data_IF_056967953882
#
_entry.id   IF_056967953882
#
_cell.length_a   1.000
_cell.length_b   1.000
_cell.length_c   1.000
_cell.angle_alpha   90.00
_cell.angle_beta   90.00
_cell.angle_gamma   90.00
#
_symmetry.space_group_name_H-M   'P 1'
#
loop_
_entity.id
_entity.type
_entity.pdbx_description
1 polymer ?
#
# COMPACT_ATOMS: atom_id res chain seq x y z
N UNK A 1 48.32 40.10 35.79
CA UNK A 1 47.21 39.98 34.60
C UNK A 1 47.67 39.01 33.21
N UNK A 2 47.64 37.79 33.68
CA UNK A 2 47.49 36.55 31.93
C UNK A 2 46.57 37.32 31.68
N UNK A 3 46.25 37.04 30.16
CA UNK A 3 44.87 37.34 29.61
C UNK A 3 45.35 35.89 28.50
N UNK A 4 44.65 35.15 29.11
CA UNK A 4 44.42 33.69 28.36
C UNK A 4 43.49 33.76 27.02
N UNK A 5 44.01 33.68 25.82
CA UNK A 5 43.65 33.54 24.85
C UNK A 5 42.84 32.17 24.59
N UNK A 6 41.71 31.86 24.36
CA UNK A 6 40.82 31.08 23.89
C UNK A 6 41.12 30.85 22.85
N UNK A 7 41.32 29.71 22.02
CA UNK A 7 41.43 29.81 20.67
C UNK A 7 40.73 28.40 20.36
N UNK A 8 39.10 28.88 20.00
CA UNK A 8 37.89 28.51 19.93
C UNK A 8 38.12 27.42 18.19
N UNK A 9 38.84 26.54 18.55
CA UNK A 9 38.90 25.16 16.94
C UNK A 9 38.04 25.20 16.29
N UNK A 10 37.33 25.90 15.49
CA UNK A 10 36.28 25.16 14.57
C UNK A 10 36.07 24.05 14.16
N UNK A 11 35.87 22.75 14.11
CA UNK A 11 36.13 21.58 13.42
C UNK A 11 35.21 21.43 12.63
N UNK A 12 35.31 21.91 11.52
CA UNK A 12 34.22 21.84 9.87
C UNK A 12 34.42 20.43 9.26
N UNK A 13 33.11 19.46 10.11
CA UNK A 13 32.47 18.25 9.83
C UNK A 13 32.03 18.71 8.23
N UNK A 14 32.88 18.04 7.50
CA UNK A 14 32.63 18.04 5.83
C UNK A 14 31.36 16.77 6.24
N UNK A 15 30.12 17.46 6.08
CA UNK A 15 29.12 15.81 5.67
C UNK A 15 28.64 15.36 4.32
N UNK A 16 29.61 14.87 3.98
CA UNK A 16 29.21 13.82 2.78
C UNK A 16 27.94 13.65 3.19
N UNK A 17 27.21 14.07 1.70
CA UNK A 17 26.05 13.45 1.66
C UNK A 17 25.94 11.86 1.85
N UNK A 18 26.05 11.19 2.56
CA UNK A 18 25.84 9.71 2.57
C UNK A 18 24.62 9.51 2.42
N UNK A 19 24.43 8.51 1.09
CA UNK A 19 23.21 7.78 0.90
C UNK A 19 22.36 7.20 1.97
N UNK A 20 21.27 7.33 2.86
CA UNK A 20 20.68 6.58 3.48
C UNK A 20 19.90 5.28 3.14
N UNK A 21 20.10 4.63 3.44
CA UNK A 21 18.87 3.35 3.60
C UNK A 21 17.52 3.28 4.61
N UNK A 22 16.33 3.10 4.20
CA UNK A 22 15.56 3.20 4.98
C UNK A 22 14.40 1.75 4.61
N UNK A 23 14.52 0.68 5.83
CA UNK A 23 13.67 -0.88 5.79
C UNK A 23 12.26 -0.97 5.97
N UNK A 24 11.96 -1.23 5.07
CA UNK A 24 10.19 -1.67 5.49
C UNK A 24 9.95 -3.17 5.14
N UNK A 25 8.83 -3.54 6.66
CA UNK A 25 8.45 -5.06 6.49
C UNK A 25 7.25 -5.03 7.18
N UNK A 26 6.00 -4.91 6.52
CA UNK A 26 5.01 -5.03 7.35
C UNK A 26 4.74 -6.34 8.25
N UNK A 27 5.49 -7.50 8.23
CA UNK A 27 5.24 -9.03 9.04
C UNK A 27 6.22 -8.37 10.23
N UNK A 28 7.37 -7.58 10.31
CA UNK A 28 8.24 -7.85 11.17
C UNK A 28 9.11 -6.61 11.60
N UNK A 29 8.35 -4.92 10.84
CA UNK A 29 8.36 -4.07 11.42
C UNK A 29 8.22 -3.47 12.67
N UNK A 30 8.29 -2.32 13.01
CA UNK A 30 7.79 -1.31 14.05
C UNK A 30 7.99 0.15 13.77
N UNK A 31 7.23 0.84 13.96
CA UNK A 31 6.37 2.19 13.23
C UNK A 31 7.26 3.14 14.55
N UNK A 32 7.99 2.71 15.65
CA UNK A 32 8.22 3.53 16.61
C UNK A 32 9.32 3.38 16.69
N UNK A 33 10.61 2.56 15.54
CA UNK A 33 11.81 3.09 15.35
C UNK A 33 12.43 4.32 15.20
N UNK A 34 12.97 4.71 15.87
CA UNK A 34 14.04 5.94 15.06
C UNK A 34 14.21 6.02 13.68
N UNK A 35 14.64 7.02 13.25
CA UNK A 35 14.97 7.16 11.41
C UNK A 35 16.69 7.00 11.30
N UNK A 36 17.51 6.11 12.56
CA UNK A 36 18.30 5.95 12.45
C UNK A 36 18.60 4.56 13.08
N UNK A 37 17.74 3.48 13.33
CA UNK A 37 17.15 2.35 13.81
C UNK A 37 16.81 1.82 12.74
N UNK A 38 15.79 2.40 11.85
CA UNK A 38 14.96 2.33 10.64
C UNK A 38 16.48 2.03 9.27
N UNK A 39 17.55 2.31 9.38
CA UNK A 39 18.78 1.70 8.60
C UNK A 39 19.32 0.68 8.66
N UNK A 40 18.53 -0.53 9.28
CA UNK A 40 19.49 -1.67 8.71
C UNK A 40 17.68 -2.64 8.41
N UNK A 41 18.36 -3.80 7.89
CA UNK A 41 17.79 -5.15 7.82
C UNK A 41 16.38 -5.79 8.83
N UNK A 42 17.19 -5.42 9.56
CA UNK A 42 16.54 -5.98 11.18
C UNK A 42 15.96 -5.27 11.99
N UNK A 43 16.30 -4.32 11.73
CA UNK A 43 15.10 -2.89 12.62
C UNK A 43 14.19 -2.36 11.70
N UNK A 44 13.43 -3.03 10.87
CA UNK A 44 12.96 -2.19 9.73
C UNK A 44 11.49 -1.04 10.16
N UNK A 45 11.03 -0.32 9.84
CA UNK A 45 9.45 0.29 9.92
C UNK A 45 8.31 -0.75 9.40
N UNK A 46 7.21 -0.13 9.70
CA UNK A 46 5.92 -1.40 9.22
C UNK A 46 4.94 -0.74 8.29
N UNK A 47 4.94 0.40 8.61
CA UNK A 47 3.51 1.00 8.03
C UNK A 47 4.09 1.70 6.06
N UNK A 48 3.42 1.86 5.45
CA UNK A 48 3.16 2.65 4.52
C UNK A 48 2.84 4.17 5.06
N UNK A 49 2.07 4.38 6.16
CA UNK A 49 1.59 5.89 6.64
C UNK A 49 3.21 6.03 7.72
N UNK A 50 3.82 5.57 7.88
CA UNK A 50 5.29 5.04 8.26
C UNK A 50 6.02 6.27 7.59
N UNK A 51 6.51 5.06 6.70
CA UNK A 51 7.02 6.03 5.12
C UNK A 51 6.36 7.43 4.53
N UNK A 52 5.07 7.86 4.55
CA UNK A 52 4.75 9.04 4.30
C UNK A 52 4.54 10.05 5.37
N UNK A 53 4.98 9.87 6.77
CA UNK A 53 5.32 10.18 7.50
C UNK A 53 6.59 10.84 7.56
N UNK A 54 7.70 9.94 7.51
CA UNK A 54 8.91 10.24 7.16
C UNK A 54 9.78 10.93 5.89
N UNK A 55 8.52 10.57 4.61
CA UNK A 55 8.65 11.58 3.37
C UNK A 55 9.96 12.96 3.20
N UNK A 56 9.49 13.11 4.49
CA UNK A 56 10.42 14.68 4.44
C UNK A 56 11.67 14.42 4.59
N UNK A 57 12.01 13.46 5.59
CA UNK A 57 13.98 13.16 5.52
C UNK A 57 14.42 12.42 4.67
N UNK A 58 13.67 11.54 3.97
CA UNK A 58 14.06 11.11 2.06
C UNK A 58 14.91 12.35 1.42
N UNK A 59 16.11 12.30 1.15
CA UNK A 59 16.74 12.75 0.30
C UNK A 59 17.05 12.33 -1.05
N UNK A 60 17.78 12.93 -2.42
CA UNK A 60 18.43 12.75 -3.11
C UNK A 60 19.42 11.68 -2.45
N UNK A 61 19.50 10.50 -3.37
CA UNK A 61 20.55 9.18 -3.40
C UNK A 61 20.31 8.32 -2.31
N UNK A 62 19.03 8.35 -1.96
CA UNK A 62 18.48 7.49 -0.51
C UNK A 62 17.66 6.20 -1.44
N UNK A 63 17.77 5.36 -0.53
CA UNK A 63 17.18 4.06 -0.93
C UNK A 63 16.13 3.56 -0.09
N UNK A 64 14.39 3.28 -0.68
CA UNK A 64 14.03 2.84 0.41
C UNK A 64 13.43 1.28 0.45
N UNK A 65 13.63 0.41 1.01
CA UNK A 65 13.78 -1.06 0.40
C UNK A 65 11.89 -1.60 1.47
N UNK A 66 12.03 -2.73 0.68
CA UNK A 66 10.54 -3.17 1.08
C UNK A 66 10.93 -5.05 1.61
N UNK A 67 11.00 -5.29 2.26
CA UNK A 67 10.88 -6.85 2.51
C UNK A 67 10.01 -7.70 1.64
N UNK A 68 11.20 -8.56 0.67
CA UNK A 68 9.72 -9.60 0.00
C UNK A 68 9.01 -10.78 0.68
N UNK A 69 7.98 -10.66 0.34
CA UNK A 69 7.19 -11.85 0.67
C UNK A 69 6.32 -10.57 1.26
N UNK A 70 6.50 -9.68 1.82
CA UNK A 70 5.24 -8.65 2.24
C UNK A 70 4.66 -8.37 1.94
N UNK A 71 3.61 -7.87 1.74
CA UNK A 71 2.06 -7.29 1.44
C UNK A 71 2.11 -5.93 2.43
N UNK A 72 2.32 -4.66 1.51
CA UNK A 72 1.87 -2.93 2.17
C UNK A 72 0.90 -2.64 1.76
N UNK A 73 -0.58 -2.41 2.55
CA UNK A 73 -1.92 -2.20 2.14
C UNK A 73 -1.95 -0.89 2.49
N UNK A 74 -2.45 0.33 1.19
CA UNK A 74 -2.49 1.02 1.74
C UNK A 74 -1.84 1.92 0.23
N UNK A 75 -0.97 3.49 0.39
CA UNK A 75 -0.76 4.16 -0.69
C UNK A 75 0.42 4.81 -0.55
N UNK A 76 1.33 5.12 -0.93
CA UNK A 76 2.62 5.79 -1.20
C UNK A 76 2.56 6.96 -1.74
N UNK A 77 2.59 8.23 -0.70
CA UNK A 77 2.37 9.70 -1.18
C UNK A 77 3.49 9.99 -0.94
N UNK A 78 4.01 10.42 -2.36
CA UNK A 78 5.82 10.80 -2.40
C UNK A 78 5.76 11.68 -3.78
N UNK A 79 5.51 13.14 -3.04
CA UNK A 79 5.94 14.16 -4.39
C UNK A 79 8.04 14.85 -4.28
N UNK A 80 8.55 14.12 -3.83
CA UNK A 80 10.01 14.74 -3.96
C UNK A 80 10.58 13.53 -5.17
N UNK A 81 11.74 14.12 -5.45
CA UNK A 81 12.63 13.49 -6.35
C UNK A 81 13.81 13.67 -6.21
N UNK A 82 14.87 12.80 -6.82
CA UNK A 82 16.04 12.48 -6.28
C UNK A 82 16.78 13.65 -7.60
N UNK A 83 17.80 13.48 -8.16
CA UNK A 83 19.14 14.35 -9.25
C UNK A 83 19.22 13.19 -10.10
N UNK A 84 19.27 13.33 -11.09
CA UNK A 84 20.21 12.51 -12.26
C UNK A 84 20.89 12.04 -11.36
N UNK A 85 22.04 11.92 -11.03
CA UNK A 85 23.50 11.76 -10.40
C UNK A 85 23.23 10.60 -9.15
N UNK A 86 21.55 11.22 -8.12
CA UNK A 86 21.58 10.57 -6.80
C UNK A 86 19.60 10.85 -7.16
N UNK A 87 19.27 8.97 -8.00
CA UNK A 87 17.96 9.32 -8.09
C UNK A 87 17.37 8.96 -5.88
N UNK A 88 16.18 9.31 -6.39
CA UNK A 88 15.41 8.56 -4.69
C UNK A 88 15.28 6.77 -5.52
N UNK A 89 15.59 6.32 -4.69
CA UNK A 89 15.02 4.70 -5.22
C UNK A 89 14.02 3.29 -4.36
N UNK A 90 13.13 3.34 -4.83
CA UNK A 90 12.46 1.93 -3.95
C UNK A 90 12.69 0.62 -4.32
N UNK A 91 13.02 -0.07 -4.16
CA UNK A 91 13.45 -1.45 -4.22
C UNK A 91 13.13 -2.56 -3.51
N UNK A 92 13.26 -3.72 -3.26
CA UNK A 92 13.45 -4.64 -2.58
C UNK A 92 14.46 -5.39 -1.72
N UNK A 93 14.28 -5.69 -0.73
CA UNK A 93 15.20 -6.30 -0.20
C UNK A 93 14.92 -8.17 0.55
N UNK A 94 16.06 -9.08 0.71
CA UNK A 94 15.59 -10.17 1.30
C UNK A 94 15.30 -11.16 -0.13
N UNK A 95 14.76 -12.60 0.26
CA UNK A 95 14.26 -13.77 -0.56
C UNK A 95 12.93 -14.02 -0.75
N UNK A 96 12.89 -14.12 -1.94
CA UNK A 96 11.09 -15.31 -2.31
C UNK A 96 10.34 -13.99 -3.21
N UNK A 97 9.19 -14.06 -2.93
CA UNK A 97 8.28 -12.94 -3.93
C UNK A 97 8.33 -11.54 -3.72
N UNK A 98 8.73 -10.69 -4.73
CA UNK A 98 9.01 -9.51 -4.63
C UNK A 98 7.76 -8.71 -3.92
N UNK A 99 7.89 -7.19 -3.33
CA UNK A 99 6.76 -7.14 -1.94
C UNK A 99 5.41 -6.53 -2.93
N UNK A 100 4.72 -6.47 -2.33
CA UNK A 100 3.14 -6.01 -2.83
C UNK A 100 3.21 -5.18 -2.52
N UNK A 101 2.80 -3.51 -3.27
CA UNK A 101 2.08 -2.62 -2.58
C UNK A 101 0.81 -2.68 -3.09
N UNK A 102 -0.62 -2.50 -2.58
CA UNK A 102 -1.78 -2.90 -2.78
C UNK A 102 -2.27 -1.94 -1.92
N UNK A 103 -3.45 -1.42 -2.92
CA UNK A 103 -4.43 -0.59 -2.12
C UNK A 103 -5.76 -1.14 -1.91
N UNK A 104 -5.47 -2.43 -2.17
CA UNK A 104 -6.67 -3.26 -1.09
C UNK A 104 -6.99 -3.23 -0.15
N UNK A 105 -7.85 -3.66 0.53
CA UNK A 105 -8.00 -3.67 2.10
C UNK A 105 -8.31 -5.30 2.80
N UNK A 106 -7.71 -5.80 3.49
CA UNK A 106 -8.28 -7.18 3.92
C UNK A 106 -9.43 -6.89 4.82
N UNK A 107 -10.52 -7.51 4.20
CA UNK A 107 -11.93 -7.43 4.84
C UNK A 107 -11.68 -8.65 5.90
N UNK A 108 -12.18 -8.49 7.26
CA UNK A 108 -12.32 -9.41 8.11
C UNK A 108 -13.92 -9.30 8.77
N UNK A 109 -14.08 -10.22 9.79
CA UNK A 109 -15.27 -10.37 10.85
C UNK A 109 -16.54 -10.55 9.85
N UNK A 110 -16.08 -11.64 8.93
CA UNK A 110 -17.24 -12.43 8.16
C UNK A 110 -18.20 -13.07 8.96
N UNK A 111 -19.71 -12.67 8.47
CA UNK A 111 -20.97 -13.17 9.64
C UNK A 111 -21.68 -13.98 7.88
N UNK A 112 -22.31 -14.96 8.54
CA UNK A 112 -23.13 -15.50 7.73
C UNK A 112 -24.86 -15.42 8.22
N UNK A 113 -25.81 -14.90 7.71
CA UNK A 113 -27.10 -14.65 7.53
C UNK A 113 -27.61 -16.18 7.79
N UNK A 114 -29.21 -16.08 7.81
CA UNK A 114 -30.34 -17.01 7.76
C UNK A 114 -30.44 -17.54 6.35
N UNK A 115 -30.31 -16.75 5.28
CA UNK A 115 -29.97 -17.32 3.71
C UNK A 115 -28.88 -17.76 3.49
N UNK A 116 -27.62 -18.04 4.11
CA UNK A 116 -26.40 -18.45 3.56
C UNK A 116 -25.54 -17.23 2.69
N UNK A 117 -26.33 -15.75 2.88
CA UNK A 117 -25.14 -14.55 2.33
C UNK A 117 -23.96 -15.00 3.72
N UNK A 118 -22.57 -14.20 2.95
CA UNK A 118 -21.93 -13.79 3.87
C UNK A 118 -21.82 -12.04 3.51
N UNK A 119 -21.42 -11.20 4.82
CA UNK A 119 -21.71 -9.85 4.84
C UNK A 119 -20.18 -9.60 5.88
N UNK A 120 -19.84 -8.20 5.96
CA UNK A 120 -19.12 -7.98 6.87
C UNK A 120 -19.10 -6.25 6.94
N UNK A 121 -18.79 -5.68 7.83
CA UNK A 121 -19.05 -3.92 7.98
C UNK A 121 -17.82 -3.45 8.35
N UNK A 122 -17.22 -2.86 7.69
CA UNK A 122 -15.87 -1.72 7.60
C UNK A 122 -16.16 -0.50 7.10
N UNK A 123 -16.22 0.28 8.05
CA UNK A 123 -16.90 1.53 7.92
C UNK A 123 -15.57 2.75 7.32
N UNK A 124 -14.49 2.06 6.95
CA UNK A 124 -13.27 3.07 6.24
C UNK A 124 -13.74 2.39 5.05
N UNK A 125 -14.42 1.80 4.32
CA UNK A 125 -14.91 1.30 3.07
C UNK A 125 -15.79 2.69 2.89
N UNK A 126 -15.67 3.55 1.40
CA UNK A 126 -16.67 3.95 0.91
C UNK A 126 -18.27 3.43 0.47
N UNK A 127 -18.91 4.53 0.23
CA UNK A 127 -20.37 3.86 -0.22
C UNK A 127 -20.35 3.03 -1.53
N UNK A 128 -19.17 2.82 -2.01
CA UNK A 128 -19.40 2.16 -3.17
C UNK A 128 -18.08 1.16 -3.36
N UNK A 129 -18.47 -0.36 -3.21
CA UNK A 129 -17.61 -1.58 -3.71
C UNK A 129 -17.11 -1.50 -5.23
N UNK A 130 -16.62 -1.25 -5.51
CA UNK A 130 -16.16 -1.79 -6.93
C UNK A 130 -15.47 -3.35 -7.50
N UNK A 131 -14.64 -3.82 -6.33
CA UNK A 131 -13.77 -4.97 -6.53
C UNK A 131 -13.54 -5.63 -5.56
N UNK A 132 -14.11 -6.92 -5.75
CA UNK A 132 -13.70 -7.98 -4.65
C UNK A 132 -13.08 -8.99 -4.60
N UNK A 133 -11.86 -9.17 -3.99
CA UNK A 133 -11.11 -10.70 -4.40
C UNK A 133 -11.32 -11.47 -3.18
N UNK A 134 -11.74 -12.62 -3.62
CA UNK A 134 -11.57 -13.69 -2.98
C UNK A 134 -10.38 -14.87 -3.22
N UNK A 135 -9.63 -15.04 -1.84
CA UNK A 135 -8.35 -15.94 -2.42
C UNK A 135 -7.54 -15.48 -3.60
N UNK A 136 -7.37 -14.29 -3.64
CA UNK A 136 -6.46 -13.80 -5.11
C UNK A 136 -7.13 -13.54 -6.25
N UNK A 137 -8.51 -14.24 -6.12
CA UNK A 137 -9.33 -14.18 -7.40
C UNK A 137 -10.73 -13.01 -7.69
N UNK A 138 -10.26 -12.86 -8.51
CA UNK A 138 -11.64 -11.28 -8.72
C UNK A 138 -12.80 -11.89 -8.63
N UNK A 139 -14.16 -11.39 -7.72
CA UNK A 139 -15.52 -12.33 -8.07
C UNK A 139 -16.51 -10.87 -8.26
N UNK A 140 -17.42 -11.27 -9.42
CA UNK A 140 -17.96 -10.19 -10.12
C UNK A 140 -19.14 -9.80 -8.79
N UNK A 141 -19.58 -8.34 -9.37
CA UNK A 141 -20.42 -7.79 -9.07
C UNK A 141 -22.15 -8.58 -8.82
N UNK A 142 -22.70 -8.29 -7.41
CA UNK A 142 -24.05 -8.84 -8.01
C UNK A 142 -25.06 -8.09 -9.09
N UNK A 143 -25.39 -8.56 -9.40
CA UNK A 143 -26.24 -8.47 -10.50
C UNK A 143 -27.43 -9.23 -10.68
N UNK A 144 -28.55 -8.25 -11.58
CA UNK A 144 -29.75 -8.83 -12.17
C UNK A 144 -29.95 -9.25 -13.28
N UNK A 145 -30.03 -10.30 -14.34
CA UNK A 145 -30.04 -11.63 -13.82
C UNK A 145 -28.25 -12.22 -13.44
N UNK A 146 -28.50 -12.97 -13.03
CA UNK A 146 -27.14 -13.48 -12.68
C UNK A 146 -26.46 -14.00 -14.10
N UNK A 147 -25.27 -13.74 -14.28
CA UNK A 147 -24.31 -14.12 -15.14
C UNK A 147 -24.22 -15.70 -15.70
N UNK A 148 -24.88 -16.51 -14.83
CA UNK A 148 -25.24 -18.11 -15.12
C UNK A 148 -26.61 -18.34 -15.49
N UNK A 149 -27.75 -17.23 -15.57
CA UNK A 149 -29.20 -17.28 -15.90
C UNK A 149 -29.37 -16.24 -16.79
N UNK A 150 -29.83 -17.44 -18.07
CA UNK A 150 -30.02 -16.14 -19.16
C UNK A 150 -28.69 -15.83 -19.93
N UNK A 151 -27.84 -16.63 -19.96
CA UNK A 151 -26.20 -15.84 -20.19
C UNK A 151 -26.06 -14.16 -19.80
N UNK A 152 -26.66 -13.76 -18.59
CA UNK A 152 -26.19 -12.72 -17.88
C UNK A 152 -27.43 -11.53 -18.66
N UNK A 153 -28.56 -11.88 -19.52
CA UNK A 153 -29.69 -11.16 -19.60
C UNK A 153 -31.06 -11.38 -19.81
N UNK A 154 -32.28 -10.29 -19.39
CA UNK A 154 -33.53 -10.53 -19.28
C UNK A 154 -33.95 -10.88 -20.30
N UNK A 155 -34.15 -12.31 -20.57
CA UNK A 155 -34.61 -13.24 -21.79
C UNK A 155 -36.13 -12.76 -21.90
N UNK A 156 -36.85 -11.78 -23.05
CA UNK A 156 -38.01 -11.92 -22.95
C UNK A 156 -38.88 -13.04 -23.24
N UNK A 157 -40.36 -13.15 -22.97
CA UNK A 157 -41.18 -14.32 -22.77
C UNK A 157 -41.92 -14.74 -24.16
N UNK A 158 -42.45 -13.63 -24.85
CA UNK A 158 -42.44 -13.92 -26.18
C UNK A 158 -42.68 -12.46 -26.72
N UNK A 159 -42.80 -12.68 -28.19
CA UNK A 159 -42.79 -11.62 -29.06
C UNK A 159 -44.26 -11.78 -29.84
N UNK A 160 -44.57 -10.73 -30.19
CA UNK A 160 -45.91 -10.97 -31.63
C UNK A 160 -45.38 -10.18 -32.46
N UNK A 161 -44.88 -10.46 -33.73
CA UNK A 161 -43.96 -9.77 -35.44
C UNK A 161 -43.03 -8.89 -34.49
N UNK A 162 -43.37 -8.00 -35.25
CA UNK A 162 -41.96 -6.65 -35.15
C UNK A 162 -42.74 -5.71 -34.24
N UNK A 163 -43.79 -5.78 -33.81
CA UNK A 163 -44.68 -4.97 -32.97
C UNK A 163 -44.76 -5.05 -30.96
N UNK A 164 -44.59 -6.17 -30.71
CA UNK A 164 -44.86 -6.22 -29.26
C UNK A 164 -43.79 -7.43 -29.01
N UNK A 165 -42.80 -6.85 -27.40
CA UNK A 165 -42.56 -8.00 -26.41
C UNK A 165 -43.33 -7.91 -25.21
N UNK A 166 -43.69 -9.56 -24.83
CA UNK A 166 -43.92 -9.61 -23.25
C UNK A 166 -43.17 -9.74 -22.07
N UNK A 167 -42.88 -9.25 -21.00
CA UNK A 167 -42.38 -9.63 -20.42
C UNK A 167 -43.03 -9.02 -18.77
N UNK A 168 -43.07 -10.75 -17.79
CA UNK A 168 -43.75 -9.84 -16.45
C UNK A 168 -42.75 -9.36 -15.95
#
# INVERSE_FOLDING_TARGET
>A
MMKGILVLAFLVHATGNVSASFYFSDSKGNDSHTPSQATSPSTPWKSLDKLNSIKHLIAAGDTVYFLCGDVFRGRIVFNKSGTTGKPIVFTSYGSGAKPVISGLRLLKDWKRDSDGNWYTTDRSLGSTVNLLLIDGTLQQLGRYPNSNTGSGYLIYEQAAGNTSITDD
#
